data_IF_103994253921
#
_entry.id   IF_103994253921
#
_cell.length_a   1.000
_cell.length_b   1.000
_cell.length_c   1.000
_cell.angle_alpha   90.00
_cell.angle_beta   90.00
_cell.angle_gamma   90.00
#
_symmetry.space_group_name_H-M   'P 1'
#
loop_
_entity.id
_entity.type
_entity.pdbx_description
1 polymer ?
#
# COMPACT_ATOMS: atom_id res chain seq x y z
N UNK A 1 -4.15 17.02 -2.27
CA UNK A 1 -3.77 16.80 -0.94
C UNK A 1 -2.20 17.62 -0.83
N UNK A 2 -2.57 17.68 0.18
CA UNK A 2 -1.30 18.49 1.19
C UNK A 2 -0.49 17.41 1.95
N UNK A 3 0.96 17.50 2.09
CA UNK A 3 1.50 16.78 3.04
C UNK A 3 2.28 17.36 4.17
N UNK A 4 1.86 17.06 5.20
CA UNK A 4 2.32 18.29 6.30
C UNK A 4 3.41 17.65 7.07
N UNK A 5 4.08 18.17 7.69
CA UNK A 5 5.07 17.41 8.48
C UNK A 5 5.71 18.52 10.04
N UNK A 6 5.71 19.80 9.72
CA UNK A 6 5.15 20.66 10.73
C UNK A 6 3.45 20.98 11.18
N UNK A 7 3.38 20.49 12.67
CA UNK A 7 2.28 20.81 13.24
C UNK A 7 1.93 22.72 13.52
N UNK A 8 2.92 23.05 13.06
CA UNK A 8 2.63 24.65 13.30
C UNK A 8 1.84 25.17 11.75
N UNK A 9 1.64 24.12 10.73
CA UNK A 9 1.02 24.33 9.88
C UNK A 9 -0.20 23.71 9.62
N UNK A 10 -1.02 23.30 10.92
CA UNK A 10 -1.78 22.57 11.33
C UNK A 10 -3.24 23.72 12.00
N UNK A 11 -4.27 23.21 10.75
CA UNK A 11 -5.85 24.17 11.07
C UNK A 11 -6.86 23.54 12.18
N UNK A 12 -7.84 23.84 12.53
CA UNK A 12 -8.65 22.67 13.07
C UNK A 12 -9.32 21.93 11.90
N UNK A 13 -9.16 20.36 12.66
CA UNK A 13 -9.49 19.28 11.47
C UNK A 13 -10.41 17.92 11.65
N UNK A 14 -10.37 17.36 11.05
CA UNK A 14 -10.89 16.06 11.41
C UNK A 14 -9.91 14.85 11.21
N UNK A 15 -9.27 13.82 11.83
CA UNK A 15 -8.17 13.11 11.90
C UNK A 15 -8.91 11.40 11.54
N UNK A 16 -8.06 10.91 10.44
CA UNK A 16 -8.05 9.53 10.78
C UNK A 16 -7.07 8.72 11.10
N UNK A 17 -7.29 8.09 12.34
CA UNK A 17 -6.10 7.46 13.04
C UNK A 17 -6.04 6.26 12.82
N UNK A 18 -4.68 5.10 12.13
CA UNK A 18 -4.70 4.29 12.03
C UNK A 18 -3.09 3.82 11.61
N UNK A 19 -2.75 2.89 11.04
CA UNK A 19 -1.30 2.52 10.30
C UNK A 19 -1.83 2.12 8.79
N UNK A 20 -3.23 2.14 8.22
CA UNK A 20 -4.00 1.93 7.23
C UNK A 20 -2.96 0.73 6.01
N UNK A 21 -1.97 -0.14 6.81
CA UNK A 21 -1.55 -0.50 5.63
C UNK A 21 -2.31 -1.35 5.02
N UNK A 22 -2.21 -1.84 3.75
CA UNK A 22 -2.88 -2.45 2.94
C UNK A 22 -4.43 -1.51 2.19
N UNK A 23 -4.63 0.13 2.86
CA UNK A 23 -5.89 1.03 2.53
C UNK A 23 -6.90 0.05 1.90
N UNK A 24 -7.41 -1.15 2.89
CA UNK A 24 -8.56 -2.07 2.58
C UNK A 24 -9.88 -1.39 3.11
N UNK A 25 -10.76 -2.38 2.31
CA UNK A 25 -12.19 -1.79 2.40
C UNK A 25 -12.39 -1.10 4.00
N UNK A 26 -12.09 -1.84 4.83
CA UNK A 26 -12.66 -1.35 6.42
C UNK A 26 -11.75 0.22 6.57
N UNK A 27 -10.56 0.24 6.27
CA UNK A 27 -10.02 1.34 5.91
C UNK A 27 -10.76 2.62 5.45
N UNK A 28 -11.04 2.25 4.33
CA UNK A 28 -11.59 3.36 3.26
C UNK A 28 -12.74 3.82 4.14
N UNK A 29 -13.91 3.06 4.46
CA UNK A 29 -14.65 3.55 5.63
C UNK A 29 -14.27 4.37 6.56
N UNK A 30 -13.28 4.46 7.40
CA UNK A 30 -12.70 5.06 8.32
C UNK A 30 -11.92 6.50 7.61
N UNK A 31 -11.80 6.47 6.40
CA UNK A 31 -11.43 7.62 5.57
C UNK A 31 -12.43 8.23 4.93
N UNK A 32 -13.08 7.82 4.73
CA UNK A 32 -13.95 8.82 3.96
C UNK A 32 -15.14 8.78 5.05
N UNK A 33 -15.42 8.85 5.86
CA UNK A 33 -15.97 9.19 7.10
C UNK A 33 -15.39 10.68 7.58
N UNK A 34 -14.13 10.71 7.78
CA UNK A 34 -13.46 11.48 8.31
C UNK A 34 -13.26 12.75 7.08
N UNK A 35 -12.96 12.17 5.96
CA UNK A 35 -13.23 13.50 4.55
C UNK A 35 -14.52 13.65 4.46
N UNK A 36 -15.66 12.97 4.92
CA UNK A 36 -17.06 13.75 4.84
C UNK A 36 -17.64 14.44 6.16
N UNK A 37 -17.38 14.57 7.15
CA UNK A 37 -17.36 14.98 8.47
C UNK A 37 -17.71 16.15 8.78
N UNK A 38 -17.28 16.97 8.34
CA UNK A 38 -17.84 18.66 8.20
C UNK A 38 -17.33 19.04 7.07
N UNK A 39 -17.74 19.90 6.14
CA UNK A 39 -17.34 20.78 4.99
C UNK A 39 -16.66 22.46 5.57
N UNK A 40 -16.80 22.34 6.47
CA UNK A 40 -15.79 23.70 6.71
C UNK A 40 -14.58 23.02 8.23
N UNK A 41 -14.55 22.05 7.95
CA UNK A 41 -13.32 20.99 9.17
C UNK A 41 -12.68 20.28 7.41
N UNK A 42 -11.22 20.70 7.48
CA UNK A 42 -10.97 19.64 6.58
C UNK A 42 -10.28 18.01 7.02
N UNK A 43 -10.53 16.84 6.37
CA UNK A 43 -10.39 16.21 6.65
C UNK A 43 -8.71 15.52 6.32
N UNK A 44 -8.53 14.77 7.25
CA UNK A 44 -6.78 14.41 7.03
C UNK A 44 -6.56 13.00 8.16
N UNK A 45 -5.63 12.51 7.41
CA UNK A 45 -5.17 11.49 8.12
C UNK A 45 -3.50 11.72 8.41
N UNK A 46 -3.90 11.14 10.03
CA UNK A 46 -2.20 10.75 10.50
C UNK A 46 -1.67 9.48 9.64
N UNK A 47 -0.40 9.84 9.64
CA UNK A 47 0.56 8.47 8.85
C UNK A 47 1.63 8.89 9.19
N UNK A 48 2.15 7.65 9.73
CA UNK A 48 3.78 7.34 10.13
C UNK A 48 4.06 6.81 8.77
N UNK A 49 5.68 7.95 8.73
CA UNK A 49 6.10 7.64 7.52
C UNK A 49 7.25 6.43 7.37
N UNK A 50 7.52 5.74 8.80
CA UNK A 50 7.86 4.61 9.13
C UNK A 50 6.72 3.75 9.92
N UNK A 51 6.80 2.84 9.15
CA UNK A 51 5.61 1.91 9.79
C UNK A 51 5.93 1.67 11.51
N UNK A 52 4.74 1.61 12.36
CA UNK A 52 5.16 1.19 13.85
C UNK A 52 5.83 0.11 14.09
N UNK A 53 5.79 -1.08 13.29
CA UNK A 53 5.50 -2.50 13.11
C UNK A 53 7.27 -2.64 12.89
N UNK A 54 7.87 -1.89 11.87
CA UNK A 54 8.92 -1.51 11.87
C UNK A 54 10.30 -1.59 12.62
N UNK A 55 9.85 -0.51 13.31
CA UNK A 55 10.60 -0.28 14.31
C UNK A 55 10.60 -1.13 16.32
N UNK A 56 9.42 -1.89 16.01
CA UNK A 56 9.18 -2.67 17.42
C UNK A 56 9.15 -4.47 16.54
N UNK A 57 9.40 -5.02 15.59
CA UNK A 57 9.16 -5.64 14.64
C UNK A 57 10.70 -6.16 14.36
N UNK A 58 11.95 -6.64 14.80
CA UNK A 58 12.73 -7.25 14.63
C UNK A 58 13.41 -8.30 13.39
N UNK A 59 11.47 -8.75 13.04
CA UNK A 59 11.51 -10.10 12.35
C UNK A 59 11.24 -9.77 10.72
N UNK A 60 11.47 -8.99 10.17
CA UNK A 60 11.44 -8.37 8.51
C UNK A 60 9.88 -8.34 8.19
N UNK A 61 9.42 -7.52 9.17
CA UNK A 61 7.89 -7.19 8.87
C UNK A 61 7.89 -6.50 6.94
N UNK A 62 6.61 -6.52 6.58
CA UNK A 62 6.47 -6.52 4.91
C UNK A 62 5.51 -5.65 4.83
N UNK A 63 5.44 -4.65 4.35
CA UNK A 63 4.53 -3.31 3.86
C UNK A 63 3.57 -3.95 3.23
N UNK A 64 2.14 -4.10 3.21
CA UNK A 64 1.58 -3.92 2.03
C UNK A 64 1.44 -2.61 1.09
N UNK A 65 1.59 -1.70 1.70
CA UNK A 65 1.72 -0.37 1.32
C UNK A 65 2.39 0.60 1.48
N UNK A 66 3.62 1.19 0.92
CA UNK A 66 4.41 2.14 1.33
C UNK A 66 3.85 3.27 1.79
N UNK A 67 4.61 4.37 2.18
CA UNK A 67 4.03 5.73 2.78
C UNK A 67 3.62 6.58 1.20
N UNK A 68 3.98 6.61 0.31
CA UNK A 68 4.25 7.07 -0.90
C UNK A 68 2.71 6.03 -1.64
N UNK A 69 2.72 4.90 -1.74
CA UNK A 69 1.77 4.60 -1.94
C UNK A 69 -0.06 4.72 -1.03
N UNK A 70 0.54 4.96 -0.24
CA UNK A 70 -0.67 5.51 0.46
C UNK A 70 -1.46 6.90 0.36
N UNK A 71 -0.33 8.05 -0.11
CA UNK A 71 -0.48 9.24 -0.30
C UNK A 71 -1.14 9.24 -1.83
N UNK A 72 -0.86 8.31 -2.46
CA UNK A 72 -1.58 8.43 -3.86
C UNK A 72 -2.76 7.58 -4.15
N UNK A 73 -2.95 6.51 -3.21
CA UNK A 73 -4.36 6.27 -2.92
C UNK A 73 -5.65 7.49 -2.09
N UNK A 74 -4.91 7.76 -0.70
CA UNK A 74 -5.79 9.48 -0.39
C UNK A 74 -6.21 10.12 -1.08
N UNK A 75 -4.92 10.75 -2.20
CA UNK A 75 -4.85 12.15 -2.94
C UNK A 75 -6.53 11.29 -3.87
N UNK A 76 -6.63 10.66 -4.58
CA UNK A 76 -7.60 9.79 -5.37
C UNK A 76 -9.27 9.92 -4.59
N UNK A 77 -9.46 9.77 -3.24
CA UNK A 77 -10.75 9.62 -2.10
C UNK A 77 -11.04 11.10 -1.41
N UNK A 78 -10.48 12.25 -1.57
CA UNK A 78 -10.94 13.27 -1.25
C UNK A 78 -10.58 14.29 0.15
N UNK A 79 -9.45 13.55 0.59
CA UNK A 79 -8.64 13.42 1.83
C UNK A 79 -7.85 14.85 1.54
N UNK A 80 -7.84 15.88 2.24
CA UNK A 80 -6.73 17.27 1.97
C UNK A 80 -5.95 17.26 2.48
N UNK A 81 -5.39 16.59 3.52
CA UNK A 81 -4.27 16.32 3.45
C UNK A 81 -3.92 15.18 4.65
N UNK A 82 -2.49 15.07 4.63
CA UNK A 82 -1.96 13.65 5.32
C UNK A 82 -0.71 14.57 6.51
N UNK A 83 -1.08 14.43 7.67
CA UNK A 83 0.13 14.43 8.62
C UNK A 83 1.00 13.72 8.39
N UNK A 84 2.10 14.10 8.40
CA UNK A 84 3.24 12.94 7.96
C UNK A 84 4.05 12.69 9.44
N UNK A 85 4.03 12.50 10.07
CA UNK A 85 4.95 12.48 11.43
C UNK A 85 6.01 11.08 11.50
N UNK A 86 6.82 11.25 12.24
CA UNK A 86 8.13 10.35 11.72
C UNK A 86 7.75 9.84 13.38
N UNK A 87 7.91 8.46 13.13
CA UNK A 87 7.54 7.51 14.38
C UNK A 87 9.01 7.54 15.11
N UNK A 88 9.08 8.65 16.13
CA UNK A 88 10.60 8.59 17.02
C UNK A 88 10.26 8.41 18.12
N UNK A 89 11.43 7.93 19.04
CA UNK A 89 11.36 7.86 20.73
C UNK A 89 10.55 8.28 21.37
N UNK A 90 10.20 9.94 21.55
CA UNK A 90 9.10 10.75 21.80
C UNK A 90 7.69 10.38 21.07
N UNK A 91 7.35 10.03 20.37
CA UNK A 91 6.12 9.74 19.60
C UNK A 91 5.44 8.02 20.59
N UNK A 92 6.74 7.44 20.88
CA UNK A 92 6.83 5.93 21.06
C UNK A 92 6.96 5.60 22.70
N UNK A 93 7.17 6.99 23.41
CA UNK A 93 6.92 6.77 24.62
C UNK A 93 6.09 8.14 25.60
N UNK A 94 5.10 8.35 24.42
CA UNK A 94 3.87 9.05 24.75
C UNK A 94 2.82 8.60 26.05
N UNK A 95 2.55 9.05 27.13
CA UNK A 95 1.26 8.64 27.43
C UNK A 95 -0.24 8.77 26.54
N UNK A 96 -1.36 7.80 27.17
CA UNK A 96 -2.68 8.08 26.69
C UNK A 96 -2.86 9.39 26.73
N UNK A 97 -2.46 10.45 27.51
CA UNK A 97 -3.09 11.82 28.25
C UNK A 97 -2.50 12.35 26.68
N UNK A 98 -0.79 12.21 26.57
CA UNK A 98 0.19 13.12 25.84
C UNK A 98 -0.18 12.84 24.18
N UNK A 99 -0.53 11.90 24.39
CA UNK A 99 -0.83 11.38 22.61
C UNK A 99 -2.61 11.91 22.21
N UNK A 100 -2.97 11.82 23.49
CA UNK A 100 -4.29 12.64 22.82
C UNK A 100 -4.10 14.15 22.82
N UNK A 101 -3.14 14.86 23.72
CA UNK A 101 -2.90 16.70 23.98
C UNK A 101 -1.95 16.73 22.01
N UNK A 102 -1.58 15.61 22.02
CA UNK A 102 -0.71 15.88 20.40
C UNK A 102 -2.02 16.07 19.67
N UNK A 103 -2.51 14.98 19.79
CA UNK A 103 -3.83 15.24 18.34
C UNK A 103 -4.46 16.14 18.29
N UNK A 104 -5.06 16.89 19.86
CA UNK A 104 -6.31 17.78 19.97
C UNK A 104 -5.51 19.30 20.05
N UNK A 105 -4.16 19.34 20.79
CA UNK A 105 -3.77 20.63 20.51
C UNK A 105 -2.82 20.63 19.81
N UNK A 106 -1.94 20.00 19.08
CA UNK A 106 -0.97 19.98 18.67
C UNK A 106 -1.11 19.92 16.80
N UNK A 107 -2.11 19.29 16.40
CA UNK A 107 -2.44 18.77 15.86
C UNK A 107 -3.99 19.36 14.99
N UNK A 108 -4.83 20.16 16.30
CA UNK A 108 -5.76 20.34 16.29
C UNK A 108 -7.12 19.92 15.66
N UNK A 109 -7.21 18.63 15.96
CA UNK A 109 -8.05 17.58 16.21
C UNK A 109 -9.48 18.25 16.75
N UNK A 110 -10.57 18.13 15.40
CA UNK A 110 -11.70 18.62 16.33
C UNK A 110 -12.64 17.12 16.61
N UNK A 111 -12.11 16.04 15.34
CA UNK A 111 -12.81 14.83 15.22
C UNK A 111 -12.10 13.55 15.01
N UNK A 112 -11.75 12.89 15.67
CA UNK A 112 -10.79 11.45 15.58
C UNK A 112 -11.65 9.99 14.93
N UNK A 113 -11.17 9.61 13.76
CA UNK A 113 -11.78 8.42 13.31
C UNK A 113 -10.94 7.33 13.56
N UNK A 114 -10.93 5.99 14.14
CA UNK A 114 -10.21 5.36 14.51
C UNK A 114 -11.65 3.65 14.51
N UNK A 115 -10.57 2.82 14.11
CA UNK A 115 -10.91 0.85 14.04
C UNK A 115 -11.36 0.62 15.35
N UNK A 116 -12.19 -0.14 15.26
CA UNK A 116 -12.70 -1.04 17.04
C UNK A 116 -11.25 -1.36 17.63
N UNK A 117 -9.98 -2.11 17.32
CA UNK A 117 -8.81 -2.17 17.60
C UNK A 117 -7.44 -1.57 17.31
N UNK A 118 -7.77 0.20 17.13
CA UNK A 118 -6.83 0.80 16.91
C UNK A 118 -6.28 0.90 18.70
N UNK A 119 -5.26 0.75 18.37
CA UNK A 119 -4.33 0.88 19.98
C UNK A 119 -2.94 2.27 19.61
N UNK A 120 -2.78 2.99 20.66
CA UNK A 120 -1.89 4.18 21.13
C UNK A 120 -0.83 4.17 22.02
N UNK A 121 -0.34 5.72 21.75
CA UNK A 121 0.55 5.61 23.30
C UNK A 121 1.78 4.26 23.51
N UNK A 122 2.39 4.80 24.74
CA UNK A 122 3.53 4.02 24.94
C UNK A 122 3.13 2.48 24.95
N UNK A 123 3.58 1.31 24.58
CA UNK A 123 3.40 -0.16 24.30
C UNK A 123 1.65 -0.28 24.42
N UNK A 124 1.01 0.55 23.15
CA UNK A 124 -0.15 -0.13 22.96
C UNK A 124 -1.01 0.05 24.53
N UNK A 125 -0.67 0.84 25.29
CA UNK A 125 -1.49 1.28 26.69
C UNK A 125 -2.74 1.44 26.43
N UNK A 126 -3.25 2.69 25.33
CA UNK A 126 -4.24 3.31 25.08
C UNK A 126 -5.44 2.04 24.09
N UNK A 127 -6.45 2.29 23.88
CA UNK A 127 -7.46 1.63 23.24
C UNK A 127 -8.39 2.74 22.76
N UNK A 128 -9.11 2.31 21.85
CA UNK A 128 -10.62 3.02 21.19
C UNK A 128 -11.37 3.03 22.19
N UNK A 129 -11.90 2.49 23.53
CA UNK A 129 -12.39 3.03 24.28
C UNK A 129 -11.57 4.21 25.02
N UNK A 130 -10.59 4.16 25.36
CA UNK A 130 -9.85 5.47 25.98
C UNK A 130 -9.96 6.61 25.54
N UNK A 131 -10.02 6.54 23.83
CA UNK A 131 -9.96 7.61 22.96
C UNK A 131 -11.62 7.97 22.86
N UNK A 132 -12.68 6.91 22.96
CA UNK A 132 -13.84 7.70 23.43
C UNK A 132 -14.43 8.31 24.26
N UNK A 133 -13.59 7.66 25.31
CA UNK A 133 -13.39 8.26 27.15
C UNK A 133 -13.12 9.88 27.00
N UNK A 134 -11.58 9.87 26.62
CA UNK A 134 -10.81 11.35 26.72
C UNK A 134 -11.48 12.16 25.65
N UNK A 135 -12.00 11.92 24.80
CA UNK A 135 -12.66 12.57 23.49
C UNK A 135 -14.11 13.26 24.17
N UNK A 136 -14.69 12.56 25.14
CA UNK A 136 -16.17 12.85 25.68
C UNK A 136 -15.77 13.82 27.15
N UNK A 137 -14.69 13.78 27.76
CA UNK A 137 -14.29 14.73 28.91
C UNK A 137 -13.66 15.76 28.48
N UNK A 138 -13.49 16.28 27.11
CA UNK A 138 -12.63 17.28 26.09
C UNK A 138 -13.72 18.08 25.24
N UNK A 139 -14.53 17.49 24.35
CA UNK A 139 -15.08 18.18 23.54
C UNK A 139 -15.00 17.84 22.16
N UNK A 140 -14.17 16.72 21.88
CA UNK A 140 -13.77 16.00 21.13
C UNK A 140 -14.78 14.92 20.28
N UNK A 141 -14.65 15.19 19.21
CA UNK A 141 -15.92 13.85 18.63
C UNK A 141 -14.54 12.95 18.07
N UNK A 142 -15.46 11.82 19.18
CA UNK A 142 -14.54 10.70 18.53
C UNK A 142 -15.74 9.25 17.85
N UNK A 143 -15.12 9.09 16.88
CA UNK A 143 -16.11 7.94 16.00
C UNK A 143 -15.41 6.63 15.88
N UNK A 144 -15.31 5.06 16.15
CA UNK A 144 -14.76 4.15 16.54
C UNK A 144 -15.62 3.19 15.37
N UNK A 145 -15.34 2.99 14.43
CA UNK A 145 -15.81 1.51 13.36
C UNK A 145 -15.27 0.38 14.42
N UNK A 146 -16.61 -0.47 13.82
CA UNK A 146 -16.78 -1.62 14.17
C UNK A 146 -16.01 -2.66 12.88
N UNK A 147 -15.59 -3.77 13.98
CA UNK A 147 -15.24 -4.51 12.91
C UNK A 147 -15.94 -5.08 11.74
N UNK A 148 -15.27 -5.33 10.02
CA UNK A 148 -15.53 -5.41 8.92
C UNK A 148 -15.97 -6.57 8.29
N UNK A 149 -16.82 -7.09 7.76
CA UNK A 149 -16.45 -8.51 7.50
C UNK A 149 -16.90 -8.61 6.35
N UNK A 150 -15.78 -9.64 5.44
CA UNK A 150 -16.12 -10.57 4.30
C UNK A 150 -16.36 -11.65 3.88
N UNK A 151 -17.33 -11.82 3.25
CA UNK A 151 -17.64 -13.49 3.30
C UNK A 151 -17.68 -14.19 4.21
N UNK A 152 -17.71 -14.08 6.02
CA UNK A 152 -17.75 -14.60 6.68
C UNK A 152 -16.59 -14.64 7.73
N UNK A 153 -15.75 -13.83 7.36
CA UNK A 153 -14.59 -13.28 7.59
C UNK A 153 -13.80 -12.42 7.91
N UNK A 154 -13.00 -11.87 8.76
CA UNK A 154 -12.95 -9.85 8.85
C UNK A 154 -12.11 -9.61 7.88
N UNK A 155 -12.28 -8.48 7.57
CA UNK A 155 -11.35 -7.61 7.14
C UNK A 155 -10.09 -7.25 7.15
N UNK A 156 -8.89 -7.50 6.70
CA UNK A 156 -7.55 -6.78 7.99
C UNK A 156 -6.61 -7.11 6.60
N UNK A 157 -5.58 -6.45 7.63
CA UNK A 157 -3.79 -6.06 6.80
C UNK A 157 -3.54 -7.86 6.94
N UNK A 158 -3.81 -8.19 7.50
CA UNK A 158 -2.68 -10.13 8.35
C UNK A 158 -3.68 -10.73 7.45
N UNK A 159 -4.64 -11.16 6.85
CA UNK A 159 -5.46 -12.39 5.77
C UNK A 159 -5.14 -11.58 4.49
N UNK A 160 -4.97 -10.13 4.51
CA UNK A 160 -4.73 -9.31 2.70
C UNK A 160 -3.42 -9.85 2.60
N UNK A 161 -2.42 -9.76 3.84
CA UNK A 161 -1.26 -10.64 3.21
C UNK A 161 -0.84 -12.22 3.01
N UNK A 162 -1.69 -12.82 4.33
CA UNK A 162 -1.46 -14.14 3.59
C UNK A 162 -2.30 -14.31 2.27
N UNK A 163 -3.29 -14.18 1.70
CA UNK A 163 -3.72 -14.39 0.64
C UNK A 163 -2.55 -13.56 -0.89
N UNK A 164 -2.44 -12.41 -0.38
CA UNK A 164 -0.96 -12.28 -1.02
C UNK A 164 0.42 -13.09 -1.17
N UNK A 165 1.03 -13.52 0.06
CA UNK A 165 1.75 -14.41 0.22
C UNK A 165 1.59 -15.88 -0.80
N UNK A 166 0.24 -16.58 -0.57
CA UNK A 166 -0.47 -17.46 -1.35
C UNK A 166 -0.67 -17.38 -2.96
N UNK A 167 -0.59 -15.98 -3.40
CA UNK A 167 -0.33 -15.64 -4.94
C UNK A 167 -1.93 -15.65 -5.52
N UNK A 168 -2.92 -15.47 -4.23
CA UNK A 168 -4.75 -15.34 -4.31
C UNK A 168 -4.95 -13.96 -5.15
N UNK A 169 -4.31 -13.55 -5.64
CA UNK A 169 -4.27 -12.02 -5.75
C UNK A 169 -5.67 -11.01 -5.96
N UNK A 170 -6.82 -11.99 -6.56
CA UNK A 170 -7.77 -11.68 -6.94
C UNK A 170 -9.00 -11.64 -5.25
N UNK A 171 -8.74 -12.49 -4.65
CA UNK A 171 -9.06 -12.60 -3.20
C UNK A 171 -8.50 -11.00 -2.65
N UNK A 172 -7.36 -11.02 -2.66
CA UNK A 172 -7.13 -9.84 -2.16
C UNK A 172 -7.68 -8.56 -2.74
N UNK A 173 -7.68 -8.96 -4.25
CA UNK A 173 -8.35 -7.14 -4.93
C UNK A 173 -9.73 -7.29 -4.06
N UNK A 174 -10.45 -8.39 -3.59
CA UNK A 174 -11.48 -8.08 -3.67
C UNK A 174 -11.77 -7.36 -1.45
N UNK A 175 -10.94 -7.55 -0.85
CA UNK A 175 -10.82 -6.83 0.14
C UNK A 175 -10.11 -5.83 -0.03
N UNK A 176 -9.29 -5.27 -1.03
CA UNK A 176 -8.62 -3.86 -1.10
C UNK A 176 -9.18 -3.19 -1.73
N UNK A 177 -10.39 -3.76 -2.35
CA UNK A 177 -11.12 -2.92 -3.56
C UNK A 177 -10.62 -2.19 -4.56
N UNK A 178 -9.28 -2.88 -4.85
CA UNK A 178 -8.40 -2.90 -5.77
C UNK A 178 -7.64 -3.93 -6.32
N UNK A 179 -6.50 -3.88 -7.22
CA UNK A 179 -5.33 -4.92 -7.23
C UNK A 179 -4.58 -4.36 -6.78
N UNK A 180 -3.55 -5.12 -5.96
CA UNK A 180 -2.49 -5.22 -5.10
C UNK A 180 -1.58 -4.40 -5.92
N UNK A 181 -0.74 -3.66 -5.20
CA UNK A 181 0.40 -2.95 -6.44
C UNK A 181 1.33 -2.65 -5.77
N UNK A 182 2.53 -2.62 -6.16
CA UNK A 182 4.15 -2.15 -6.25
C UNK A 182 4.18 -0.88 -6.52
N UNK A 183 4.55 0.59 -6.07
CA UNK A 183 5.64 1.43 -6.29
C UNK A 183 6.78 1.20 -6.69
N UNK A 184 7.82 2.01 -7.96
CA UNK A 184 9.03 1.81 -8.14
C UNK A 184 9.57 2.40 -8.90
N UNK A 185 11.02 2.41 -9.06
CA UNK A 185 11.72 3.65 -10.21
C UNK A 185 11.85 2.34 -10.88
N UNK A 186 11.91 2.82 -12.79
CA UNK A 186 13.08 1.63 -14.12
C UNK A 186 14.47 1.75 -13.87
N UNK A 187 14.73 1.02 -13.00
CA UNK A 187 15.96 0.83 -13.48
C UNK A 187 16.92 0.09 -14.91
N UNK A 188 18.07 -0.35 -15.15
CA UNK A 188 18.54 -0.86 -15.90
C UNK A 188 18.65 -2.45 -15.77
N UNK A 189 18.15 -3.07 -16.26
CA UNK A 189 18.37 -4.42 -15.76
C UNK A 189 19.57 -5.47 -17.00
N UNK A 190 19.45 -6.73 -16.78
CA UNK A 190 20.21 -7.53 -17.83
C UNK A 190 19.75 -7.45 -19.59
N UNK A 191 18.55 -6.83 -19.47
CA UNK A 191 18.27 -6.69 -21.42
C UNK A 191 17.88 -7.82 -22.12
N UNK A 192 17.84 -9.09 -21.35
CA UNK A 192 17.64 -10.14 -22.31
C UNK A 192 16.03 -10.22 -23.05
N UNK A 193 15.05 -9.67 -22.29
CA UNK A 193 13.87 -9.39 -22.77
C UNK A 193 14.09 -8.38 -24.55
N UNK A 194 14.75 -7.82 -24.28
CA UNK A 194 15.19 -6.73 -25.28
C UNK A 194 15.83 -7.38 -26.77
N UNK A 195 16.72 -8.25 -26.53
CA UNK A 195 17.41 -9.25 -27.64
C UNK A 195 16.10 -10.05 -27.69
N UNK A 196 15.12 -10.02 -27.43
CA UNK A 196 14.54 -11.47 -28.03
C UNK A 196 13.18 -10.90 -28.35
N UNK A 197 12.91 -9.29 -28.46
CA UNK A 197 11.79 -8.75 -28.93
C UNK A 197 10.89 -8.29 -27.69
N UNK A 198 11.26 -8.14 -26.71
CA UNK A 198 10.39 -8.31 -25.50
C UNK A 198 11.28 -7.37 -24.24
N UNK A 199 10.82 -6.34 -24.40
CA UNK A 199 12.10 -5.19 -23.50
C UNK A 199 10.85 -5.11 -22.45
N UNK A 200 11.48 -5.21 -21.24
CA UNK A 200 10.80 -5.23 -19.72
C UNK A 200 11.60 -4.01 -18.84
N UNK A 201 10.39 -3.41 -18.16
CA UNK A 201 10.90 -2.84 -17.66
C UNK A 201 11.11 -3.46 -16.13
N UNK A 202 12.70 -3.07 -15.54
CA UNK A 202 12.51 -3.60 -14.38
C UNK A 202 12.65 -2.67 -13.38
N UNK A 203 12.03 -3.33 -12.19
CA UNK A 203 11.23 -2.27 -11.03
C UNK A 203 11.92 -2.43 -9.88
N UNK A 204 12.94 -1.27 -9.64
CA UNK A 204 13.43 -0.83 -8.20
C UNK A 204 12.72 -0.59 -7.27
N UNK A 205 12.47 -1.61 -6.05
CA UNK A 205 11.14 -1.19 -4.89
C UNK A 205 11.68 -0.94 -3.43
N UNK A 206 10.80 -0.76 -2.71
CA UNK A 206 11.65 -0.86 -1.28
C UNK A 206 11.61 -2.26 -0.51
N UNK A 207 12.67 -2.70 -0.22
CA UNK A 207 13.01 -3.93 0.29
C UNK A 207 12.22 -4.50 1.45
N UNK A 208 11.57 -3.73 2.02
CA UNK A 208 10.05 -3.96 3.38
C UNK A 208 8.88 -4.36 2.63
N UNK A 209 9.03 -3.98 0.98
CA UNK A 209 7.49 -4.46 0.45
C UNK A 209 7.34 -5.57 0.52
N UNK A 210 6.01 -5.91 0.36
CA UNK A 210 5.40 -7.56 0.53
C UNK A 210 5.40 -7.43 -1.21
N UNK A 211 6.15 -8.87 -1.67
CA UNK A 211 5.74 -9.47 -2.85
C UNK A 211 5.16 -10.80 -3.01
N UNK A 212 3.92 -11.07 -4.07
CA UNK A 212 3.62 -11.96 -4.22
C UNK A 212 4.54 -13.45 -4.73
N UNK A 213 4.44 -14.37 -4.38
CA UNK A 213 5.13 -15.75 -5.01
C UNK A 213 5.92 -15.92 -6.27
N UNK A 214 7.06 -15.80 -6.20
CA UNK A 214 7.72 -15.80 -7.63
C UNK A 214 6.38 -16.76 -8.64
N UNK A 215 6.81 -15.91 -10.31
CA UNK A 215 5.75 -16.45 -11.10
C UNK A 215 5.53 -15.57 -11.68
N UNK A 216 4.69 -16.01 -13.02
CA UNK A 216 4.14 -14.81 -13.73
C UNK A 216 2.64 -14.24 -13.40
N UNK A 217 2.29 -13.07 -13.67
CA UNK A 217 1.56 -12.44 -13.60
C UNK A 217 0.28 -11.86 -14.58
N UNK A 218 -1.05 -11.77 -15.10
CA UNK A 218 -1.35 -10.69 -15.69
C UNK A 218 -1.66 -9.83 -14.45
N UNK A 219 -1.87 -8.05 -14.90
CA UNK A 219 -1.64 -6.93 -14.43
C UNK A 219 -1.89 -5.40 -15.25
N UNK A 220 -1.04 -4.83 -14.90
CA UNK A 220 -1.40 -3.21 -15.45
C UNK A 220 -0.22 -2.48 -14.76
N UNK A 221 0.35 -1.67 -15.96
CA UNK A 221 1.61 -0.98 -15.66
C UNK A 221 0.84 0.26 -15.49
N UNK A 222 1.20 1.49 -14.59
CA UNK A 222 0.57 2.39 -14.87
C UNK A 222 1.88 3.31 -14.88
N UNK A 223 1.91 4.38 -15.42
CA UNK A 223 3.02 5.10 -16.45
C UNK A 223 2.19 6.72 -16.41
N UNK A 224 2.21 8.02 -15.12
CA UNK A 224 1.59 8.75 -15.16
C UNK A 224 0.09 8.22 -14.99
N UNK A 225 -0.62 8.90 -15.79
CA UNK A 225 -2.23 8.83 -15.59
C UNK A 225 -2.16 7.46 -16.32
N UNK A 226 -1.62 6.67 -17.00
CA UNK A 226 -2.15 5.81 -18.40
C UNK A 226 -1.55 4.69 -17.42
N UNK A 227 -2.97 3.75 -17.98
CA UNK A 227 -2.67 2.20 -17.54
C UNK A 227 -2.29 0.98 -18.66
N UNK A 228 -1.53 0.19 -18.72
CA UNK A 228 -1.17 -0.47 -19.96
C UNK A 228 -1.23 -1.57 -19.51
N UNK A 229 -2.01 -2.87 -19.90
CA UNK A 229 -1.81 -4.07 -19.55
C UNK A 229 -0.82 -4.39 -19.61
N UNK A 230 -0.06 -5.34 -18.53
CA UNK A 230 0.66 -5.74 -18.69
C UNK A 230 1.46 -7.37 -18.52
N UNK A 231 2.14 -8.60 -18.57
CA UNK A 231 2.23 -9.48 -18.20
C UNK A 231 3.81 -9.19 -17.24
N UNK A 232 3.66 -9.38 -15.83
CA UNK A 232 4.26 -9.28 -14.92
C UNK A 232 5.24 -10.30 -14.08
N UNK A 233 6.41 -10.55 -14.19
CA UNK A 233 7.37 -11.28 -13.91
C UNK A 233 8.16 -10.91 -12.69
N UNK A 234 7.59 -12.19 -11.49
CA UNK A 234 8.26 -11.94 -10.34
C UNK A 234 9.37 -12.97 -10.08
N UNK A 235 10.43 -13.21 -9.80
CA UNK A 235 11.56 -14.03 -10.15
C UNK A 235 13.07 -14.07 -9.29
N UNK A 236 13.93 -14.87 -9.32
CA UNK A 236 15.30 -14.86 -8.92
C UNK A 236 16.39 -14.37 -9.58
N UNK A 237 16.99 -13.38 -9.04
CA UNK A 237 18.12 -13.17 -10.00
C UNK A 237 19.50 -13.59 -8.89
N UNK A 238 20.70 -14.16 -9.32
CA UNK A 238 21.58 -14.46 -8.86
C UNK A 238 22.22 -13.26 -8.31
N UNK A 239 22.73 -12.70 -7.65
CA UNK A 239 23.36 -11.73 -7.14
C UNK A 239 24.68 -11.81 -5.97
N UNK A 240 25.95 -10.99 -6.53
CA UNK A 240 27.35 -11.73 -5.56
C UNK A 240 26.59 -11.42 -3.96
N UNK A 241 25.42 -10.70 -3.35
CA UNK A 241 25.37 -11.09 -2.15
C UNK A 241 24.09 -11.60 -1.68
N UNK A 242 23.51 -12.85 -2.95
CA UNK A 242 22.64 -13.68 -2.56
C UNK A 242 22.01 -13.23 -3.71
N UNK A 243 20.42 -14.41 -3.59
CA UNK A 243 19.56 -14.25 -4.66
C UNK A 243 18.31 -13.07 -4.16
N UNK A 244 18.37 -11.68 -5.10
CA UNK A 244 17.38 -10.37 -4.96
C UNK A 244 16.47 -10.95 -6.14
N UNK A 245 15.01 -10.70 -5.46
CA UNK A 245 14.17 -11.18 -5.69
C UNK A 245 14.18 -9.73 -6.90
N UNK A 246 13.24 -9.84 -8.41
CA UNK A 246 13.29 -8.92 -8.87
C UNK A 246 11.74 -8.92 -9.61
N UNK A 247 11.09 -7.50 -10.15
CA UNK A 247 10.00 -7.28 -10.51
C UNK A 247 10.18 -6.99 -11.88
N UNK A 248 9.47 -7.91 -13.25
CA UNK A 248 10.11 -7.24 -14.52
C UNK A 248 8.89 -6.96 -15.10
N UNK A 249 7.81 -5.73 -15.84
CA UNK A 249 6.77 -5.65 -16.42
C UNK A 249 7.44 -5.82 -17.54
N UNK A 250 6.73 -6.66 -18.87
CA UNK A 250 6.05 -6.26 -19.87
C UNK A 250 5.48 -5.70 -20.43
N UNK A 251 5.42 -4.29 -20.86
CA UNK A 251 3.94 -3.45 -21.07
C UNK A 251 3.57 -3.58 -22.43
N UNK A 252 2.04 -4.00 -22.69
CA UNK A 252 1.73 -4.36 -24.16
C UNK A 252 1.64 -2.97 -24.61
N UNK A 253 1.59 -2.96 -26.04
CA UNK A 253 1.42 -2.19 -27.22
C UNK A 253 2.57 -0.52 -26.56
N UNK A 254 3.54 -1.07 -25.61
CA UNK A 254 4.40 0.00 -25.35
C UNK A 254 5.78 -0.06 -26.03
N UNK A 255 6.08 1.04 -26.57
CA UNK A 255 7.74 1.55 -27.52
C UNK A 255 8.54 2.39 -26.39
N UNK A 256 8.06 2.83 -25.71
CA UNK A 256 8.66 4.49 -25.21
C UNK A 256 10.00 3.87 -24.07
N UNK A 257 10.95 4.52 -23.65
CA UNK A 257 12.04 4.29 -22.93
C UNK A 257 11.55 5.05 -21.70
N UNK A 258 11.18 4.28 -20.77
CA UNK A 258 11.05 4.83 -19.24
C UNK A 258 11.82 4.96 -18.07
N UNK A 259 13.07 4.44 -18.10
CA UNK A 259 14.11 4.83 -17.39
C UNK A 259 13.84 5.90 -16.58
N UNK A 260 14.65 5.32 -14.99
CA UNK A 260 14.16 6.78 -14.14
C UNK A 260 12.83 6.87 -14.14
N UNK A 261 11.77 6.82 -14.00
CA UNK A 261 10.33 6.89 -14.06
C UNK A 261 10.14 6.19 -13.02
N UNK A 262 9.24 6.73 -12.14
CA UNK A 262 8.56 5.96 -11.52
C UNK A 262 6.97 5.22 -11.86
N UNK A 263 6.71 3.99 -11.70
CA UNK A 263 5.70 3.25 -12.27
C UNK A 263 5.05 2.26 -11.00
N UNK A 264 3.75 2.47 -11.36
CA UNK A 264 3.13 1.40 -10.46
C UNK A 264 2.39 -0.05 -11.24
N UNK A 265 3.12 -1.31 -10.44
CA UNK A 265 3.02 -2.53 -11.33
C UNK A 265 1.75 -2.75 -10.18
N UNK A 266 0.78 -3.23 -10.98
CA UNK A 266 -0.80 -3.98 -10.45
C UNK A 266 -0.79 -4.97 -10.69
N UNK A 267 -1.31 -6.10 -9.68
CA UNK A 267 -1.21 -7.75 -10.17
C UNK A 267 -2.88 -7.93 -10.15
N UNK A 268 -3.13 -8.41 -11.14
CA UNK A 268 -4.73 -8.66 -11.28
C UNK A 268 -4.64 -10.12 -10.93
N UNK A 269 -4.02 -10.93 -11.30
CA UNK A 269 -4.05 -12.81 -11.03
C UNK A 269 -2.85 -13.35 -12.13
N UNK A 270 -2.72 -14.52 -10.55
CA UNK A 270 -0.66 -15.11 -11.13
C UNK A 270 -1.58 -16.33 -12.54
N UNK A 271 -0.62 -16.16 -13.36
CA UNK A 271 -0.82 -17.21 -14.50
C UNK A 271 -0.01 -18.53 -14.37
N UNK A 272 0.66 -18.15 -13.58
CA UNK A 272 1.63 -19.60 -13.27
C UNK A 272 2.76 -19.44 -12.70
N UNK A 273 2.90 -20.74 -12.01
CA UNK A 273 4.86 -20.39 -11.69
C UNK A 273 5.98 -20.26 -12.50
N UNK A 274 7.09 -20.10 -11.60
CA UNK A 274 8.49 -19.81 -12.83
C UNK A 274 8.82 -21.41 -13.09
N UNK A 275 8.93 -20.71 -14.31
CA UNK A 275 9.98 -22.51 -14.95
C UNK A 275 11.10 -22.16 -16.12
N UNK A 276 12.04 -22.97 -15.72
CA UNK A 276 12.80 -23.44 -16.50
C UNK A 276 12.66 -23.53 -18.24
N UNK A 277 13.26 -23.11 -18.94
CA UNK A 277 13.30 -23.33 -20.98
C UNK A 277 14.38 -24.04 -21.04
N UNK A 278 14.51 -24.80 -22.14
CA UNK A 278 15.87 -25.48 -22.75
C UNK A 278 16.14 -24.24 -23.83
N UNK A 279 15.29 -23.96 -23.96
CA UNK A 279 15.94 -22.85 -25.34
C UNK A 279 15.51 -21.28 -25.13
N UNK A 280 15.55 -20.61 -26.22
CA UNK A 280 15.33 -19.00 -25.87
C UNK A 280 13.91 -19.19 -26.80
N UNK A 281 13.72 -20.22 -27.90
CA UNK A 281 12.64 -20.12 -28.90
C UNK A 281 11.23 -20.91 -27.93
N UNK A 282 11.58 -21.86 -26.63
CA UNK A 282 10.57 -22.31 -25.82
C UNK A 282 9.78 -21.07 -25.35
N UNK A 283 11.29 -20.55 -24.50
CA UNK A 283 10.70 -19.42 -24.01
C UNK A 283 9.73 -18.04 -24.78
N UNK A 284 10.03 -17.66 -25.55
CA UNK A 284 9.13 -16.83 -26.72
C UNK A 284 8.03 -17.42 -27.13
N UNK A 285 8.16 -18.57 -26.95
CA UNK A 285 6.42 -19.36 -27.45
C UNK A 285 5.38 -19.06 -26.13
N UNK A 286 6.09 -19.50 -24.78
CA UNK A 286 5.27 -19.49 -23.47
C UNK A 286 5.09 -18.27 -23.35
N UNK A 287 6.01 -16.72 -23.44
CA UNK A 287 5.77 -15.80 -23.17
C UNK A 287 4.61 -15.16 -24.05
N UNK A 288 4.48 -15.09 -25.70
CA UNK A 288 3.77 -15.63 -26.79
C UNK A 288 1.98 -16.18 -26.27
N UNK A 289 2.44 -17.03 -25.20
CA UNK A 289 1.22 -17.68 -24.57
C UNK A 289 0.55 -17.24 -23.66
N UNK A 290 1.95 -16.38 -22.67
CA UNK A 290 1.10 -15.29 -21.59
C UNK A 290 0.33 -14.33 -21.66
N UNK A 291 0.83 -13.95 -23.09
CA UNK A 291 0.43 -12.78 -23.70
C UNK A 291 -0.95 -12.50 -24.21
N UNK A 292 -1.41 -13.62 -25.27
CA UNK A 292 -2.80 -13.70 -25.26
C UNK A 292 -3.60 -14.23 -23.85
N UNK A 293 -3.03 -14.66 -23.13
CA UNK A 293 -3.94 -14.73 -21.90
C UNK A 293 -4.28 -13.43 -21.07
N UNK A 294 -3.15 -12.70 -20.76
CA UNK A 294 -3.54 -11.04 -20.28
C UNK A 294 -4.49 -10.51 -21.23
N UNK A 295 -4.37 -10.66 -22.61
CA UNK A 295 -5.05 -9.76 -23.90
C UNK A 295 -6.33 -10.48 -23.50
N UNK A 296 -6.90 -11.61 -23.24
CA UNK A 296 -8.29 -12.69 -22.97
C UNK A 296 -8.84 -11.78 -21.73
N UNK A 297 -7.87 -11.51 -20.72
CA UNK A 297 -8.89 -11.69 -19.19
C UNK A 297 -8.49 -10.02 -18.94
N UNK A 298 -7.92 -9.28 -19.70
CA UNK A 298 -8.12 -7.60 -19.30
C UNK A 298 -8.75 -6.78 -20.34
N UNK A 299 -8.99 -7.55 -21.30
CA UNK A 299 -10.13 -6.84 -22.00
C UNK A 299 -11.64 -7.20 -21.89
N UNK A 300 -11.88 -8.36 -20.99
CA UNK A 300 -13.31 -8.16 -20.54
C UNK A 300 -13.52 -7.42 -19.19
#
# INVERSE_FOLDING_TARGET
MKIIRDYKDMTDCALALGNFDGMHRAHMEIIKSCAEYDRNIPGGVLLFENHTKELTDNKGFKLLTSFEEKCNILSEKGIEFVFAADFNKEIMQMSKEEFFYFLTVKLKAKALFAGFNYSFAYRASGNSDDLMKMGRENGIDVKIFPEMDYCGSPISSTRIRELIREGQMQEAAKLLTRNYSLCGTVVSGKQNGRKMGLPTANVSYPENKLLPPDGVYSGYTRISDKKYPSLINIGKNPTFSGEKRTVESFILDFDKTIYSQDITVEFAEKIRDEKKFASPEELKAQINSDIKRVINKLNK
#
